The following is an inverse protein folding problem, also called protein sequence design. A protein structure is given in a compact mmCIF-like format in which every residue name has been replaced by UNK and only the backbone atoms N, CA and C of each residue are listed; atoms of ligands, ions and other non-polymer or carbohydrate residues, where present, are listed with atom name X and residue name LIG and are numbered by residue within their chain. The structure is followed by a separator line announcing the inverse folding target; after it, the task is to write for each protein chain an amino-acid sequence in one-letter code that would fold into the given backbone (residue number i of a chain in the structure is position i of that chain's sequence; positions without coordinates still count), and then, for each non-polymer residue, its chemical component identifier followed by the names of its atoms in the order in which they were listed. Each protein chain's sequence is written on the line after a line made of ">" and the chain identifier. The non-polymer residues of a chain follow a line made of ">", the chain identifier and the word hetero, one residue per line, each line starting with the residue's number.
data_IF_678679734112
#
_entry.id   IF_678679734112
#
_cell.length_a   1.000
_cell.length_b   1.000
_cell.length_c   1.000
_cell.angle_alpha   90.00
_cell.angle_beta   90.00
_cell.angle_gamma   90.00
#
_symmetry.space_group_name_H-M   'P 1'
#
loop_
_entity.id
_entity.type
_entity.pdbx_description
1 polymer ?
#
# COMPACT_ATOMS: atom_id res chain seq x y z
N UNK A 1 -0.98 7.96 2.81
CA UNK A 1 -0.44 9.44 1.44
C UNK A 1 1.54 9.02 1.63
N UNK A 2 1.47 10.09 0.52
CA UNK A 2 2.24 9.38 0.04
C UNK A 2 3.54 10.63 0.05
N UNK A 3 4.68 10.87 0.94
CA UNK A 3 5.41 12.27 1.01
C UNK A 3 4.56 12.92 2.17
N UNK A 4 3.71 13.95 1.61
CA UNK A 4 2.81 14.79 1.75
C UNK A 4 1.72 14.90 1.65
N UNK A 5 0.66 15.16 2.47
CA UNK A 5 -0.62 15.04 2.56
C UNK A 5 -1.64 16.34 2.15
N UNK A 6 -2.62 16.54 1.06
CA UNK A 6 -3.27 17.30 0.05
C UNK A 6 -2.38 17.79 -0.66
N UNK A 7 -1.18 17.49 -1.03
CA UNK A 7 -0.36 17.71 -1.93
C UNK A 7 -0.81 16.78 -3.74
N UNK A 8 -0.40 17.22 -4.63
CA UNK A 8 -0.39 16.32 -5.73
C UNK A 8 1.34 15.78 -6.02
N UNK A 9 1.48 14.64 -6.04
CA UNK A 9 2.87 14.41 -6.25
C UNK A 9 2.65 12.93 -7.29
N UNK A 10 3.72 13.06 -7.79
CA UNK A 10 3.65 11.97 -9.16
C UNK A 10 5.09 11.41 -8.55
N UNK A 11 5.29 10.14 -8.09
CA UNK A 11 6.70 9.70 -7.64
C UNK A 11 7.31 8.13 -8.69
N UNK A 12 8.21 8.43 -9.06
CA UNK A 12 9.36 6.92 -9.56
C UNK A 12 10.09 6.57 -9.16
N UNK A 13 9.83 5.49 -8.33
CA UNK A 13 10.63 4.81 -7.22
C UNK A 13 12.18 4.42 -7.92
N UNK A 14 11.85 4.07 -9.38
CA UNK A 14 13.07 3.12 -10.11
C UNK A 14 14.34 4.13 -10.15
N UNK A 15 15.33 3.97 -9.72
CA UNK A 15 16.72 4.57 -10.32
C UNK A 15 18.22 4.13 -9.75
N UNK A 16 18.61 4.94 -8.80
CA UNK A 16 19.87 4.11 -8.18
C UNK A 16 19.95 3.79 -7.21
N UNK A 17 18.88 3.57 -6.33
CA UNK A 17 19.12 2.88 -5.07
C UNK A 17 17.77 1.49 -5.33
N UNK A 18 17.04 1.55 -6.61
CA UNK A 18 16.19 0.90 -7.27
C UNK A 18 16.65 0.29 -8.12
N UNK A 19 16.78 -0.53 -8.32
CA UNK A 19 16.53 -0.99 -10.05
C UNK A 19 15.53 -1.66 -10.76
N UNK A 20 14.51 -1.13 -11.29
CA UNK A 20 13.21 -2.38 -11.98
C UNK A 20 13.40 -2.44 -12.72
N UNK A 21 12.78 -3.43 -13.50
CA UNK A 21 12.94 -4.38 -14.78
C UNK A 21 11.72 -3.19 -15.36
N UNK A 22 11.65 -3.29 -16.95
CA UNK A 22 10.95 -2.16 -17.77
C UNK A 22 9.59 -2.71 -18.07
N UNK A 23 8.14 -2.15 -17.65
CA UNK A 23 8.13 -0.40 -18.44
C UNK A 23 8.45 0.40 -16.15
N UNK A 24 8.95 -0.65 -15.67
CA UNK A 24 8.97 0.03 -13.94
C UNK A 24 7.62 0.08 -13.23
N UNK A 25 7.58 1.31 -12.09
CA UNK A 25 6.50 1.68 -11.42
C UNK A 25 6.20 2.62 -11.68
N UNK A 26 5.04 3.49 -11.47
CA UNK A 26 4.89 4.99 -11.38
C UNK A 26 3.79 4.90 -10.10
N UNK A 27 3.72 5.99 -9.07
CA UNK A 27 2.64 6.27 -8.08
C UNK A 27 2.52 7.65 -8.38
N UNK A 28 1.18 7.78 -8.29
CA UNK A 28 0.84 9.17 -8.02
C UNK A 28 -0.30 9.04 -6.34
N UNK A 29 -0.07 10.43 -5.86
CA UNK A 29 -0.90 10.72 -4.82
C UNK A 29 -1.41 12.25 -4.78
N UNK A 30 -2.91 12.36 -4.91
CA UNK A 30 -3.31 13.85 -5.10
C UNK A 30 -5.06 14.09 -4.28
N UNK A 31 -5.35 15.38 -4.24
CA UNK A 31 -6.52 15.75 -3.67
C UNK A 31 -7.19 15.41 -4.76
N UNK A 32 -8.58 15.04 -4.83
CA UNK A 32 -9.64 14.89 -6.41
C UNK A 32 -11.25 15.44 -5.46
N UNK A 33 -12.16 15.00 -6.40
CA UNK A 33 -13.17 15.73 -6.25
C UNK A 33 -14.10 14.11 -6.82
N UNK A 34 -14.85 13.30 -5.52
CA UNK A 34 -15.58 11.93 -6.22
C UNK A 34 -16.71 12.28 -5.99
N UNK A 35 -18.11 12.07 -6.59
CA UNK A 35 -19.15 12.61 -6.66
C UNK A 35 -19.39 13.75 -5.77
N UNK A 36 -18.96 15.13 -5.57
CA UNK A 36 -18.46 16.04 -4.96
C UNK A 36 -18.51 16.02 -3.28
N UNK A 37 -17.49 14.85 -2.85
CA UNK A 37 -16.73 14.63 -2.23
C UNK A 37 -15.48 15.19 -1.82
N UNK A 38 -15.04 15.55 -1.39
CA UNK A 38 -12.84 15.26 -1.04
C UNK A 38 -12.60 14.05 -0.69
N UNK A 39 -11.84 13.58 -1.97
CA UNK A 39 -10.97 12.36 -1.50
C UNK A 39 -9.54 12.28 -2.22
N UNK A 40 -8.56 11.87 -1.33
CA UNK A 40 -7.29 11.65 -1.41
C UNK A 40 -6.89 10.30 -1.93
N UNK A 41 -6.71 10.70 -3.63
CA UNK A 41 -6.57 9.16 -4.66
C UNK A 41 -4.56 8.68 -4.21
N UNK A 42 -4.71 7.67 -4.50
CA UNK A 42 -3.32 7.28 -4.37
C UNK A 42 -3.20 6.17 -5.29
N UNK A 43 -2.38 6.01 -6.45
CA UNK A 43 -2.65 5.17 -7.26
C UNK A 43 -1.37 4.57 -7.47
N UNK A 44 -1.35 3.33 -7.88
CA UNK A 44 0.15 2.86 -8.88
C UNK A 44 -0.22 1.87 -9.86
N UNK A 45 0.85 2.59 -10.89
CA UNK A 45 1.01 2.10 -12.05
C UNK A 45 2.24 1.07 -12.39
N UNK A 46 1.90 -0.14 -12.72
CA UNK A 46 3.26 -1.14 -12.81
C UNK A 46 3.11 -2.23 -12.12
N UNK A 47 4.12 -3.16 -12.19
CA UNK A 47 3.78 -4.91 -11.79
C UNK A 47 5.72 -4.52 -10.75
N UNK A 48 5.28 -5.04 -9.55
CA UNK A 48 6.67 -5.59 -8.73
C UNK A 48 6.97 -6.71 -9.23
N UNK A 49 8.45 -6.35 -9.91
CA UNK A 49 9.41 -7.52 -9.79
C UNK A 49 9.85 -8.18 -8.84
N UNK A 50 10.71 -7.61 -7.89
CA UNK A 50 11.27 -8.26 -6.57
C UNK A 50 10.76 -7.64 -5.33
N UNK A 51 10.64 -8.23 -3.59
CA UNK A 51 10.24 -7.96 -3.19
C UNK A 51 10.79 -6.83 -2.43
N UNK A 52 12.11 -6.27 -2.61
CA UNK A 52 12.56 -5.06 -2.50
C UNK A 52 11.78 -3.62 -2.57
N UNK A 53 11.05 -4.05 -3.76
CA UNK A 53 10.36 -2.82 -4.51
C UNK A 53 9.50 -2.22 -3.56
N UNK A 54 8.57 -3.64 -3.28
CA UNK A 54 7.10 -3.32 -2.37
C UNK A 54 7.77 -2.99 -0.82
N UNK A 55 8.51 -3.33 -0.29
CA UNK A 55 9.19 -3.03 0.90
C UNK A 55 9.59 -1.45 1.17
N UNK A 56 10.28 -0.56 -0.18
CA UNK A 56 11.36 -0.01 -0.59
C UNK A 56 10.09 1.29 -0.62
N UNK A 57 8.93 1.02 -1.48
CA UNK A 57 7.08 1.25 -1.41
C UNK A 57 6.69 1.85 -0.19
N UNK A 58 6.35 0.63 0.78
CA UNK A 58 6.29 0.65 1.97
C UNK A 58 6.68 1.62 2.69
N UNK A 59 7.93 1.63 3.36
CA UNK A 59 8.33 2.78 3.50
C UNK A 59 8.13 4.83 3.48
N UNK A 60 7.93 4.35 2.49
CA UNK A 60 8.12 5.59 1.57
C UNK A 60 6.52 6.59 1.76
N UNK A 61 5.30 5.10 1.99
CA UNK A 61 3.63 5.40 2.37
C UNK A 61 3.91 6.05 3.54
N UNK A 62 2.93 6.70 4.18
CA UNK A 62 2.73 6.76 4.84
C UNK A 62 1.23 6.93 5.48
N UNK A 63 1.32 6.26 6.85
CA UNK A 63 -0.51 6.33 7.62
C UNK A 63 -1.12 5.54 6.88
N UNK A 64 -0.44 4.00 7.03
CA UNK A 64 -1.02 2.73 6.63
C UNK A 64 -1.29 1.58 7.37
N UNK A 65 -1.14 2.17 8.56
CA UNK A 65 -2.13 1.23 9.93
C UNK A 65 -1.33 0.02 10.11
N UNK A 66 0.30 0.15 9.31
CA UNK A 66 0.59 -1.56 9.64
C UNK A 66 1.13 -1.54 11.75
N UNK A 67 1.01 -2.59 12.19
CA UNK A 67 1.62 -2.84 13.06
C UNK A 67 3.01 -2.64 13.66
N UNK A 68 3.97 -3.26 12.54
CA UNK A 68 5.64 -3.59 12.36
C UNK A 68 5.39 -3.09 10.54
N UNK A 69 6.84 -2.75 10.97
CA UNK A 69 7.62 -2.23 9.53
C UNK A 69 7.94 -3.10 8.51
N UNK A 70 6.92 -3.33 7.55
CA UNK A 70 6.86 -4.79 6.19
C UNK A 70 5.66 -5.49 6.39
N UNK A 71 5.20 -5.06 7.76
CA UNK A 71 3.81 -6.04 7.74
C UNK A 71 2.80 -6.25 6.40
N UNK A 72 2.61 -5.05 5.68
CA UNK A 72 2.21 -5.08 3.96
C UNK A 72 2.69 -5.80 3.37
N UNK A 73 3.93 -5.69 3.47
CA UNK A 73 4.57 -6.70 2.38
C UNK A 73 4.67 -8.33 2.68
N UNK A 74 4.44 -8.02 4.59
CA UNK A 74 4.56 -9.46 4.86
C UNK A 74 2.74 -10.44 4.00
N UNK A 75 1.90 -9.70 4.17
CA UNK A 75 0.80 -10.45 3.67
C UNK A 75 0.52 -10.19 2.54
N UNK A 76 1.40 -9.75 1.95
CA UNK A 76 1.50 -9.81 0.52
C UNK A 76 1.90 -10.99 0.09
N UNK A 77 3.30 -11.22 0.87
CA UNK A 77 3.81 -12.45 0.43
C UNK A 77 3.07 -14.20 0.89
N UNK A 78 2.19 -13.78 1.53
CA UNK A 78 1.53 -14.34 2.45
C UNK A 78 0.71 -15.30 1.14
N UNK A 79 0.25 -14.47 -0.02
CA UNK A 79 -0.62 -15.62 -0.87
C UNK A 79 -0.16 -15.08 -2.20
N UNK A 80 1.21 -15.04 -2.79
CA UNK A 80 1.43 -14.85 -3.91
C UNK A 80 0.61 -15.51 -4.90
N UNK A 81 0.20 -16.50 -4.79
CA UNK A 81 -0.64 -17.50 -5.89
C UNK A 81 -1.80 -16.72 -6.20
N UNK A 82 -2.21 -15.56 -5.65
CA UNK A 82 -3.43 -14.40 -5.89
C UNK A 82 -3.51 -13.56 -7.34
N UNK A 83 -4.60 -13.69 -8.02
CA UNK A 83 -4.01 -12.67 -8.86
C UNK A 83 -4.00 -11.39 -8.25
N UNK A 84 -2.97 -10.26 -8.67
CA UNK A 84 -2.40 -9.11 -8.14
C UNK A 84 -1.87 -9.19 -7.45
N UNK A 85 -1.51 -10.11 -6.77
CA UNK A 85 -0.35 -10.26 -5.74
C UNK A 85 1.01 -9.46 -6.28
N UNK A 86 1.23 -9.31 -7.39
CA UNK A 86 2.65 -8.62 -8.01
C UNK A 86 2.31 -6.93 -8.36
N UNK A 87 1.23 -6.42 -8.48
CA UNK A 87 1.02 -5.03 -8.27
C UNK A 87 0.26 -4.53 -7.49
N UNK A 88 -0.11 -3.17 -7.80
CA UNK A 88 -1.31 -2.57 -7.40
C UNK A 88 -2.96 -2.85 -6.60
N UNK A 89 -3.06 -3.91 -6.93
CA UNK A 89 -4.40 -4.15 -7.34
C UNK A 89 -3.97 -5.33 -5.60
N UNK A 90 -3.26 -6.35 -5.51
CA UNK A 90 -2.83 -7.14 -4.42
C UNK A 90 -2.54 -5.64 -2.72
N UNK A 91 -1.56 -4.93 -3.22
CA UNK A 91 -1.29 -3.78 -2.51
C UNK A 91 -2.52 -3.58 -1.98
N UNK A 92 -3.53 -2.74 -2.50
CA UNK A 92 -4.72 -1.91 -1.86
C UNK A 92 -5.83 -2.96 -1.32
N UNK A 93 -5.70 -3.87 -1.84
CA UNK A 93 -6.63 -4.62 -0.98
C UNK A 93 -6.14 -5.32 0.37
N UNK A 94 -4.59 -5.19 0.78
CA UNK A 94 -3.95 -5.64 1.86
C UNK A 94 -4.37 -4.62 2.66
N UNK A 95 -3.99 -3.10 2.08
CA UNK A 95 -4.11 -1.49 2.45
C UNK A 95 -5.63 -1.56 3.42
N UNK A 96 -6.35 -1.75 2.57
CA UNK A 96 -7.88 -1.60 2.92
C UNK A 96 -8.16 -2.58 3.92
N UNK A 97 -7.81 -3.67 4.15
CA UNK A 97 -7.76 -4.60 5.06
C UNK A 97 -6.95 -4.36 6.31
N UNK A 98 -6.10 -3.48 6.61
CA UNK A 98 -5.57 -3.48 7.60
C UNK A 98 -6.17 -1.35 8.06
N UNK A 99 -6.56 -1.16 7.27
CA UNK A 99 -7.69 0.87 7.43
C UNK A 99 -9.19 -0.11 7.80
N UNK A 100 -9.51 -1.14 7.52
CA UNK A 100 -10.60 -2.14 7.94
C UNK A 100 -10.20 -2.57 9.62
N UNK A 101 -9.18 -3.11 9.64
CA UNK A 101 -8.38 -3.65 11.07
C UNK A 101 -8.56 -2.50 11.86
N UNK A 102 -8.04 -1.06 11.51
CA UNK A 102 -7.57 -0.36 12.16
C UNK A 102 -9.08 0.39 13.19
N UNK A 103 -9.82 0.20 11.98
CA UNK A 103 -11.32 1.02 12.12
C UNK A 103 -11.78 0.09 13.49
N UNK A 104 -11.65 -1.03 13.03
CA UNK A 104 -12.45 -2.19 14.33
C UNK A 104 -12.06 -2.23 15.72
N UNK A 105 -10.64 -2.22 15.57
CA UNK A 105 -9.99 -1.62 16.81
C UNK A 105 -10.51 -0.51 17.81
N UNK A 106 -10.32 0.46 16.72
CA UNK A 106 -10.86 1.95 17.18
C UNK A 106 -12.41 2.11 17.66
N UNK A 107 -12.89 1.43 17.06
CA UNK A 107 -14.19 0.71 17.54
C UNK A 107 -14.34 0.14 18.54
N UNK A 108 -14.05 -1.03 18.63
CA UNK A 108 -14.48 -1.57 19.83
C UNK A 108 -13.27 -1.52 20.75
N UNK A 109 -12.09 -0.84 21.20
CA UNK A 109 -11.30 -0.45 21.95
C UNK A 109 -10.72 -2.15 22.76
N UNK A 110 -10.75 -2.97 21.36
CA UNK A 110 -10.35 -4.49 21.96
C UNK A 110 -9.15 -4.80 20.71
N UNK A 111 -8.26 -5.33 20.57
CA UNK A 111 -7.26 -5.48 20.27
C UNK A 111 -7.86 -6.72 18.60
N UNK A 112 -7.61 -6.60 17.46
CA UNK A 112 -8.42 -7.14 16.39
C UNK A 112 -7.48 -8.67 16.44
N UNK A 113 -8.78 -9.52 16.91
CA UNK A 113 -8.52 -11.31 16.52
C UNK A 113 -7.57 -11.22 15.22
N UNK A 114 -6.80 -11.76 15.48
CA UNK A 114 -5.71 -12.11 14.30
C UNK A 114 -6.17 -13.56 13.93
N UNK A 115 -5.79 -14.10 12.77
CA UNK A 115 -5.96 -15.29 12.16
C UNK A 115 -5.54 -16.30 13.05
N UNK A 116 -5.94 -17.73 12.87
CA UNK A 116 -5.65 -18.20 13.92
C UNK A 116 -4.80 -19.08 12.85
N UNK A 117 -3.37 -19.06 12.75
CA UNK A 117 -2.64 -20.10 12.26
C UNK A 117 -2.94 -21.69 12.55
N UNK A 118 -3.27 -22.56 11.05
CA UNK A 118 -3.55 -23.88 10.80
C UNK A 118 -2.55 -25.04 10.92
#
# INVERSE_FOLDING_TARGET
>A
YLFDEGSTINWTPCGRKLTCSYPGMQLYYGSDVYYGRYVSVLEVDGQFDNLEEVIYIETHLSNTSTKYQGELTHLLLQHREYPGSNNGTGFFQVLTGLKMRAAYERLTATEAKLAVQV
#
